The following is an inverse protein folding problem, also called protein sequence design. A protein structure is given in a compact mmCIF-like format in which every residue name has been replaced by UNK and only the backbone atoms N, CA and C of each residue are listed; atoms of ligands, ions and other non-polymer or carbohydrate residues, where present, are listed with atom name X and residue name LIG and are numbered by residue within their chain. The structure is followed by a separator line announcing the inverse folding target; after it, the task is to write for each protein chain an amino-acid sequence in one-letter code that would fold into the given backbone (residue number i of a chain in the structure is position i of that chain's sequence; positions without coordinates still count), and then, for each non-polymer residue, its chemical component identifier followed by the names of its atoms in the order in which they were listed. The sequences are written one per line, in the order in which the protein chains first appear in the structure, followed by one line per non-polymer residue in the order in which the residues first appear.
data_IF_239071468611
#
_entry.id   IF_239071468611
#
_cell.length_a   1.000
_cell.length_b   1.000
_cell.length_c   1.000
_cell.angle_alpha   90.00
_cell.angle_beta   90.00
_cell.angle_gamma   90.00
#
_symmetry.space_group_name_H-M   'P 1'
#
loop_
_entity.id
_entity.type
_entity.pdbx_description
1 polymer ?
#
# COMPACT_ATOMS: atom_id res chain seq x y z
N UNK A 1 -14.86 -8.44 -3.24
CA UNK A 1 -14.51 -6.82 -3.44
C UNK A 1 -14.49 -6.81 -5.30
N UNK A 2 -13.93 -5.38 -5.47
CA UNK A 2 -14.78 -5.41 -6.71
C UNK A 2 -13.79 -4.99 -7.67
N UNK A 3 -12.93 -6.64 -8.22
CA UNK A 3 -11.50 -6.19 -8.68
C UNK A 3 -11.49 -4.93 -9.65
N UNK A 4 -12.32 -4.57 -10.63
CA UNK A 4 -12.29 -4.11 -11.86
C UNK A 4 -12.04 -2.63 -11.17
N UNK A 5 -12.76 -1.96 -10.06
CA UNK A 5 -12.70 -0.45 -9.95
C UNK A 5 -11.94 -0.35 -9.13
N UNK A 6 -11.07 -1.65 -8.20
CA UNK A 6 -9.71 -1.15 -7.93
C UNK A 6 -8.78 -1.46 -8.85
N UNK A 7 -8.64 -1.84 -10.26
CA UNK A 7 -7.45 -2.00 -10.77
C UNK A 7 -7.74 -0.26 -11.54
N UNK A 8 -9.11 0.09 -11.55
CA UNK A 8 -8.98 0.87 -12.46
C UNK A 8 -8.60 2.41 -11.52
N UNK A 9 -8.74 2.37 -10.39
CA UNK A 9 -8.01 3.05 -9.09
C UNK A 9 -6.25 3.34 -9.30
N UNK A 10 -6.49 2.06 -9.07
CA UNK A 10 -4.78 2.02 -8.60
C UNK A 10 -3.74 1.97 -9.89
N UNK A 11 -4.46 1.47 -11.07
CA UNK A 11 -3.32 1.66 -12.29
C UNK A 11 -4.14 2.29 -13.16
N UNK A 12 -5.42 3.08 -13.16
CA UNK A 12 -5.53 4.26 -14.12
C UNK A 12 -5.81 3.18 -15.77
N UNK A 13 -6.09 2.22 -14.94
CA UNK A 13 -6.33 1.06 -16.65
C UNK A 13 -7.60 0.28 -16.39
N UNK A 14 -8.48 0.13 -17.77
CA UNK A 14 -9.44 -0.55 -17.28
C UNK A 14 -9.13 -2.46 -17.56
N UNK A 15 -10.05 -2.84 -16.92
CA UNK A 15 -9.00 -4.64 -16.70
C UNK A 15 -8.94 -5.33 -17.65
N UNK A 16 -9.34 -5.40 -18.63
CA UNK A 16 -9.69 -5.88 -20.14
C UNK A 16 -8.55 -5.10 -21.09
N UNK A 17 -8.23 -4.09 -20.65
CA UNK A 17 -7.38 -3.64 -21.33
C UNK A 17 -5.81 -3.88 -20.83
N UNK A 18 -5.70 -4.91 -19.94
CA UNK A 18 -3.91 -5.31 -19.18
C UNK A 18 -4.23 -6.78 -20.14
N UNK A 19 -2.75 -6.26 -20.94
CA UNK A 19 -2.33 -7.43 -21.82
C UNK A 19 -1.80 -9.07 -20.73
N UNK A 20 -2.09 -9.71 -21.24
CA UNK A 20 -1.72 -11.75 -20.37
C UNK A 20 -0.25 -11.46 -20.04
N UNK A 21 0.86 -10.63 -20.27
CA UNK A 21 2.23 -10.29 -19.62
C UNK A 21 2.35 -9.63 -19.08
N UNK A 22 3.17 -9.27 -18.05
CA UNK A 22 3.47 -7.92 -17.12
C UNK A 22 5.22 -8.18 -16.56
N UNK A 23 6.00 -7.05 -17.29
CA UNK A 23 7.04 -6.62 -16.32
C UNK A 23 6.63 -5.91 -14.99
N UNK A 24 7.01 -5.98 -13.75
CA UNK A 24 7.14 -5.79 -12.36
C UNK A 24 8.13 -5.01 -12.27
N UNK A 25 8.29 -3.34 -11.70
CA UNK A 25 9.50 -2.93 -11.04
C UNK A 25 9.33 -2.55 -9.85
N UNK A 26 9.70 -1.72 -8.87
CA UNK A 26 10.02 -0.84 -7.87
C UNK A 26 10.59 -0.05 -7.69
N UNK A 27 11.72 0.34 -8.17
CA UNK A 27 12.59 1.47 -8.20
C UNK A 27 13.10 1.70 -9.87
N UNK A 28 13.24 1.43 -10.70
CA UNK A 28 13.89 1.36 -12.42
C UNK A 28 12.67 2.40 -12.70
N UNK A 29 13.46 3.47 -13.30
CA UNK A 29 12.70 4.31 -13.95
C UNK A 29 12.04 4.32 -15.16
N UNK A 30 11.04 3.94 -15.17
CA UNK A 30 10.12 3.80 -17.02
C UNK A 30 11.01 3.91 -18.14
N UNK A 31 11.45 5.08 -18.31
CA UNK A 31 12.27 5.05 -19.62
C UNK A 31 14.07 4.45 -19.75
N UNK A 32 14.00 3.34 -18.85
CA UNK A 32 14.78 2.32 -19.30
C UNK A 32 14.37 0.91 -19.85
N UNK A 33 12.85 1.01 -20.01
CA UNK A 33 12.18 0.02 -20.24
C UNK A 33 11.76 0.53 -22.00
N UNK A 34 11.80 1.82 -22.30
CA UNK A 34 11.89 2.36 -23.50
C UNK A 34 13.01 2.45 -24.68
N UNK A 35 12.55 2.20 -26.20
CA UNK A 35 13.31 2.73 -27.07
C UNK A 35 13.85 1.79 -27.07
N UNK A 36 13.56 0.27 -27.29
CA UNK A 36 14.24 -0.58 -27.45
C UNK A 36 13.61 -1.70 -28.32
N UNK A 37 12.84 -1.02 -29.69
CA UNK A 37 12.16 -1.36 -30.61
C UNK A 37 10.47 -1.75 -30.36
N UNK A 38 10.38 -1.69 -29.31
CA UNK A 38 8.71 -1.60 -28.80
C UNK A 38 7.54 -0.82 -29.76
N UNK A 39 7.04 -0.54 -29.54
CA UNK A 39 5.36 0.33 -29.70
C UNK A 39 4.88 0.77 -28.97
N UNK A 40 4.57 1.75 -28.11
CA UNK A 40 4.42 2.22 -27.03
C UNK A 40 2.53 2.46 -27.04
N UNK A 41 1.85 1.85 -26.71
CA UNK A 41 0.24 1.56 -26.82
C UNK A 41 -0.26 2.68 -26.14
N UNK A 42 0.04 2.59 -24.90
CA UNK A 42 -0.48 3.54 -23.99
C UNK A 42 0.24 3.65 -22.70
N UNK A 43 0.40 5.11 -22.37
CA UNK A 43 0.89 5.60 -21.34
C UNK A 43 0.07 4.79 -19.96
N UNK A 44 -0.17 4.92 -18.84
CA UNK A 44 -0.73 4.92 -17.72
C UNK A 44 -0.25 5.58 -16.23
N UNK A 45 -0.81 6.25 -15.40
CA UNK A 45 -0.76 6.77 -14.10
C UNK A 45 -1.71 6.65 -13.45
N UNK A 46 -1.98 5.73 -12.44
CA UNK A 46 -2.91 5.40 -11.53
C UNK A 46 -2.71 6.05 -10.14
N UNK A 47 -3.68 5.51 -9.15
CA UNK A 47 -3.09 6.22 -7.90
C UNK A 47 -1.83 5.73 -7.19
N UNK A 48 -1.22 4.48 -7.61
CA UNK A 48 -0.44 4.07 -6.95
C UNK A 48 0.90 3.25 -8.35
N UNK A 49 0.14 3.13 -9.34
CA UNK A 49 1.03 2.13 -10.48
C UNK A 49 1.20 2.91 -11.54
N UNK A 50 2.09 2.92 -11.95
CA UNK A 50 2.45 4.08 -13.28
C UNK A 50 2.92 2.76 -14.20
N UNK A 51 3.17 3.04 -15.52
CA UNK A 51 3.68 2.00 -16.47
C UNK A 51 3.24 2.84 -17.97
N UNK A 52 3.65 1.19 -18.82
CA UNK A 52 3.18 1.48 -19.69
C UNK A 52 2.53 0.28 -20.88
N UNK A 53 1.54 0.07 -21.69
CA UNK A 53 1.14 -0.87 -22.33
C UNK A 53 2.33 -0.80 -23.53
N UNK A 54 2.86 -1.90 -24.32
CA UNK A 54 4.19 -1.69 -25.47
C UNK A 54 3.17 -3.29 -26.17
N UNK A 55 4.17 -3.02 -27.48
CA UNK A 55 3.91 -4.12 -28.16
C UNK A 55 5.24 -4.41 -29.07
N UNK A 56 5.56 -5.46 -29.36
CA UNK A 56 7.03 -6.18 -29.79
C UNK A 56 7.17 -7.52 -30.63
N UNK A 57 7.35 -7.69 -31.92
CA UNK A 57 6.80 -8.69 -32.34
C UNK A 57 5.56 -9.66 -32.23
N UNK A 58 4.65 -8.88 -32.22
CA UNK A 58 3.28 -9.04 -32.41
C UNK A 58 3.07 -9.39 -31.10
N UNK A 59 3.14 -9.44 -29.82
CA UNK A 59 3.06 -9.92 -28.26
C UNK A 59 2.47 -8.23 -27.79
N UNK A 60 2.15 -8.24 -27.10
CA UNK A 60 1.08 -7.12 -26.02
C UNK A 60 1.82 -7.93 -24.62
N UNK A 61 2.29 -6.69 -23.87
CA UNK A 61 2.76 -6.57 -22.65
C UNK A 61 2.94 -5.81 -21.67
N UNK A 62 2.22 -5.39 -20.81
CA UNK A 62 2.48 -4.27 -19.17
C UNK A 62 3.80 -4.18 -18.65
N UNK A 63 4.12 -2.45 -18.65
CA UNK A 63 5.57 -2.80 -18.21
C UNK A 63 5.07 -1.65 -16.89
N UNK A 64 5.13 -2.01 -15.37
CA UNK A 64 4.72 -1.17 -14.51
C UNK A 64 5.96 -0.79 -13.14
N UNK A 65 5.55 -0.08 -12.57
CA UNK A 65 6.55 0.68 -11.86
C UNK A 65 5.51 0.90 -10.54
N UNK A 66 6.00 -0.21 -9.54
CA UNK A 66 5.34 -0.49 -8.29
C UNK A 66 5.46 0.44 -7.15
N UNK A 67 6.26 0.73 -7.08
CA UNK A 67 7.17 1.44 -6.10
C UNK A 67 8.01 0.60 -5.02
N UNK A 68 8.45 1.15 -4.17
CA UNK A 68 9.69 0.16 -2.97
C UNK A 68 8.74 -0.44 -1.97
N UNK A 69 8.67 -1.46 -1.97
CA UNK A 69 8.04 -2.32 -0.77
C UNK A 69 7.33 -3.58 -1.48
N UNK A 70 7.36 -4.77 -0.72
CA UNK A 70 6.55 -6.16 -0.31
C UNK A 70 5.20 -5.70 -0.84
N UNK A 71 4.58 -4.50 0.03
CA UNK A 71 3.31 -4.67 -0.26
C UNK A 71 2.86 -4.39 -1.79
N UNK A 72 3.55 -3.06 -2.25
CA UNK A 72 3.02 -2.36 -2.92
C UNK A 72 2.98 -3.27 -4.59
N UNK A 73 4.03 -3.88 -4.01
CA UNK A 73 4.95 -4.97 -5.39
C UNK A 73 3.76 -6.20 -5.42
N UNK A 74 3.85 -7.13 -4.19
CA UNK A 74 2.58 -7.91 -4.24
C UNK A 74 1.16 -7.80 -4.80
N UNK A 75 0.60 -6.76 -4.21
CA UNK A 75 -0.84 -6.43 -4.64
C UNK A 75 -0.75 -6.19 -6.08
N UNK A 76 0.05 -5.61 -6.47
CA UNK A 76 0.39 -4.98 -7.83
C UNK A 76 0.12 -6.42 -8.79
N UNK A 77 1.39 -7.33 -8.70
CA UNK A 77 0.89 -8.80 -9.44
C UNK A 77 -0.64 -9.55 -8.85
N UNK A 78 -0.89 -9.42 -7.74
CA UNK A 78 -2.51 -10.08 -7.58
C UNK A 78 -3.55 -9.75 -8.40
N UNK A 79 -3.19 -8.02 -8.68
CA UNK A 79 -4.76 -7.49 -9.20
C UNK A 79 -3.99 -8.05 -10.90
N UNK A 80 -2.39 -7.94 -11.20
CA UNK A 80 -2.68 -7.89 -12.39
C UNK A 80 -3.21 -9.43 -13.30
N UNK A 81 -2.73 -10.55 -12.40
CA UNK A 81 -3.23 -11.51 -12.23
C UNK A 81 -4.92 -11.76 -12.69
N UNK A 82 -5.00 -10.85 -11.68
CA UNK A 82 -7.09 -11.39 -11.72
C UNK A 82 -7.39 -10.59 -13.04
N UNK A 83 -6.24 -9.62 -13.62
CA UNK A 83 -6.74 -9.00 -14.86
C UNK A 83 -6.60 -9.81 -16.08
N UNK A 84 -6.12 -11.22 -15.93
CA UNK A 84 -6.11 -11.98 -17.05
C UNK A 84 -4.21 -12.10 -16.96
N UNK A 85 -3.24 -11.50 -16.82
CA UNK A 85 -2.41 -11.76 -16.28
C UNK A 85 -1.70 -12.98 -16.35
N UNK A 86 -0.91 -13.44 -17.24
CA UNK A 86 -0.70 -15.24 -16.79
C UNK A 86 0.95 -15.32 -16.77
N UNK A 87 1.87 -14.30 -16.91
CA UNK A 87 3.33 -14.53 -16.83
C UNK A 87 3.72 -13.32 -15.83
N UNK A 88 4.32 -12.94 -15.35
CA UNK A 88 5.04 -11.80 -14.37
C UNK A 88 6.76 -12.17 -14.54
N UNK A 89 7.07 -11.23 -15.21
CA UNK A 89 8.78 -10.74 -15.15
C UNK A 89 8.82 -10.00 -14.05
N UNK A 90 9.40 -10.22 -12.62
CA UNK A 90 9.78 -8.99 -12.10
C UNK A 90 11.50 -8.87 -11.99
N UNK A 91 11.52 -7.31 -12.04
CA UNK A 91 13.14 -6.92 -12.36
C UNK A 91 13.18 -5.79 -11.18
N UNK A 92 14.52 -6.35 -10.31
CA UNK A 92 15.20 -5.54 -9.38
C UNK A 92 16.52 -5.39 -9.11
N UNK A 93 16.58 -5.36 -8.05
CA UNK A 93 18.44 -5.18 -7.87
C UNK A 93 18.07 -6.01 -6.62
N UNK A 94 19.55 -6.55 -5.97
CA UNK A 94 19.32 -7.21 -4.56
C UNK A 94 20.88 -7.00 -4.01
N UNK A 95 21.02 -7.25 -2.79
CA UNK A 95 22.15 -6.91 -2.12
C UNK A 95 22.92 -8.15 -2.54
N UNK A 96 24.48 -8.74 -3.04
CA UNK A 96 25.19 -9.50 -2.86
C UNK A 96 26.18 -10.18 -2.00
N UNK A 97 25.32 -11.20 -1.63
CA UNK A 97 25.93 -12.18 -0.10
C UNK A 97 26.97 -13.30 -0.69
N UNK A 98 27.81 -13.23 0.17
CA UNK A 98 28.71 -14.31 -0.43
C UNK A 98 29.65 -14.14 -1.47
N UNK A 99 30.36 -14.94 -2.16
CA UNK A 99 30.95 -15.35 -3.39
C UNK A 99 30.30 -14.49 -4.68
N UNK A 100 29.58 -13.45 -4.67
CA UNK A 100 28.52 -12.88 -6.06
C UNK A 100 29.44 -11.70 -6.36
N UNK A 101 29.76 -11.33 -7.23
CA UNK A 101 30.23 -9.75 -8.00
C UNK A 101 29.66 -8.69 -8.00
N UNK A 102 30.05 -7.61 -8.12
CA UNK A 102 28.87 -5.92 -8.25
C UNK A 102 28.85 -6.26 -9.98
N UNK A 103 27.72 -6.61 -10.24
CA UNK A 103 27.41 -7.09 -11.62
C UNK A 103 26.57 -7.79 -12.25
N UNK A 104 27.08 -8.94 -11.39
CA UNK A 104 26.15 -10.40 -11.42
C UNK A 104 24.83 -10.64 -11.74
N UNK A 105 24.54 -11.45 -12.76
CA UNK A 105 23.09 -11.29 -12.90
C UNK A 105 22.52 -12.85 -11.98
N UNK A 106 21.84 -12.44 -10.98
CA UNK A 106 21.09 -13.78 -10.23
C UNK A 106 19.59 -14.01 -10.47
N UNK A 107 19.41 -15.56 -11.27
CA UNK A 107 18.15 -16.08 -11.34
C UNK A 107 17.86 -17.01 -10.17
N UNK A 108 16.94 -16.40 -8.89
CA UNK A 108 16.80 -17.12 -8.06
C UNK A 108 15.79 -18.31 -8.44
N UNK A 109 16.12 -19.56 -8.31
CA UNK A 109 15.15 -20.68 -7.97
C UNK A 109 13.97 -20.53 -7.06
N UNK A 110 14.33 -19.92 -5.77
CA UNK A 110 13.88 -19.91 -4.22
C UNK A 110 13.99 -18.80 -3.51
N UNK A 111 12.96 -18.05 -3.08
CA UNK A 111 12.56 -16.55 -2.49
C UNK A 111 12.24 -17.14 -1.04
N UNK A 112 12.84 -17.03 0.13
CA UNK A 112 12.29 -17.68 1.65
C UNK A 112 11.37 -16.03 1.95
N UNK A 113 9.91 -16.30 2.49
CA UNK A 113 9.05 -15.23 3.07
C UNK A 113 9.91 -14.86 4.75
N UNK A 114 10.26 -13.82 4.32
CA UNK A 114 10.60 -12.77 5.96
C UNK A 114 9.37 -11.69 5.75
N UNK A 115 8.81 -11.28 5.11
CA UNK A 115 7.99 -10.05 4.98
C UNK A 115 6.58 -10.29 5.01
N UNK A 116 5.78 -9.33 5.20
CA UNK A 116 4.47 -9.45 5.85
C UNK A 116 3.41 -9.65 5.08
N UNK A 117 3.37 -9.13 3.20
CA UNK A 117 2.70 -9.28 2.45
C UNK A 117 2.02 -10.90 2.46
N UNK A 118 3.14 -11.81 2.33
CA UNK A 118 2.72 -12.79 1.96
C UNK A 118 2.10 -13.95 3.07
N UNK A 119 2.17 -13.27 4.04
CA UNK A 119 1.14 -14.35 5.26
C UNK A 119 0.51 -13.96 4.65
N UNK A 120 -0.35 -13.42 4.45
CA UNK A 120 -1.64 -13.15 3.80
C UNK A 120 -2.11 -14.09 2.84
N UNK A 121 -1.34 -15.04 1.96
CA UNK A 121 -2.00 -15.72 1.30
C UNK A 121 -1.47 -17.32 0.80
N UNK A 122 -0.91 -17.17 2.54
CA UNK A 122 -0.72 -19.32 3.14
C UNK A 122 -1.96 -19.51 2.74
N UNK A 123 -1.88 -20.93 2.37
CA UNK A 123 -3.44 -21.66 2.06
C UNK A 123 -4.19 -21.96 3.07
N UNK A 124 -3.26 -21.68 4.49
CA UNK A 124 -4.28 -21.53 5.66
C UNK A 124 -4.68 -20.61 6.74
N UNK A 125 -4.27 -19.58 5.62
CA UNK A 125 -4.25 -17.88 6.24
C UNK A 125 -6.35 -17.86 6.65
N UNK A 126 -6.00 -17.68 7.83
CA UNK A 126 -7.65 -16.70 8.49
C UNK A 126 -7.12 -15.63 9.48
N UNK A 127 -8.17 -14.52 9.11
CA UNK A 127 -7.85 -13.02 9.92
C UNK A 127 -7.58 -13.39 12.03
N UNK A 128 -8.36 -14.41 12.20
CA UNK A 128 -8.56 -15.19 13.50
C UNK A 128 -6.86 -15.48 13.77
N UNK A 129 -6.91 -16.44 12.93
CA UNK A 129 -5.62 -17.21 13.25
C UNK A 129 -4.58 -16.52 13.16
N UNK A 130 -4.48 -14.81 12.37
CA UNK A 130 -3.55 -13.70 12.51
C UNK A 130 -3.64 -13.32 13.60
N UNK A 131 -4.84 -13.07 14.59
CA UNK A 131 -5.19 -12.44 15.45
C UNK A 131 -4.02 -13.01 16.96
N UNK A 132 -4.37 -14.46 16.48
CA UNK A 132 -3.54 -15.19 17.90
C UNK A 132 -2.13 -15.30 17.94
N UNK A 133 -1.16 -14.76 16.85
CA UNK A 133 -0.27 -15.00 16.68
C UNK A 133 0.52 -13.24 16.32
N UNK A 134 -0.13 -12.35 16.12
CA UNK A 134 0.23 -10.62 16.18
C UNK A 134 0.18 -10.53 17.44
N UNK A 135 1.56 -9.40 17.92
CA UNK A 135 1.42 -8.56 18.93
C UNK A 135 0.71 -7.48 18.32
N UNK A 136 0.76 -6.49 19.41
CA UNK A 136 0.29 -5.04 19.06
C UNK A 136 1.68 -4.49 19.64
N UNK A 137 1.94 -3.64 18.66
CA UNK A 137 3.25 -2.20 18.48
C UNK A 137 2.19 -0.98 18.99
N UNK A 138 2.66 -0.50 19.89
CA UNK A 138 2.38 0.20 20.95
C UNK A 138 2.76 1.78 20.93
N UNK A 139 1.84 2.35 20.69
CA UNK A 139 2.30 4.01 20.59
C UNK A 139 3.23 4.80 22.51
N UNK A 140 3.76 5.63 22.60
CA UNK A 140 3.75 6.31 23.94
C UNK A 140 2.92 7.00 24.59
N UNK A 141 2.03 6.27 25.33
CA UNK A 141 1.11 6.85 25.88
C UNK A 141 1.52 8.38 26.70
N UNK A 142 2.48 9.11 27.19
CA UNK A 142 2.52 10.16 26.96
C UNK A 142 2.48 10.70 26.03
N UNK A 143 3.23 10.77 24.98
CA UNK A 143 3.22 11.02 23.75
C UNK A 143 1.85 11.59 23.27
N UNK A 144 1.16 10.20 23.03
CA UNK A 144 -0.18 10.19 22.64
C UNK A 144 -0.83 11.39 23.32
N UNK A 145 -0.73 11.21 24.98
CA UNK A 145 -1.47 12.60 25.62
C UNK A 145 -0.99 13.64 25.26
N UNK A 146 0.61 14.24 24.82
CA UNK A 146 0.54 15.38 24.61
C UNK A 146 -0.08 15.60 22.63
N UNK A 147 0.25 14.87 22.11
CA UNK A 147 -0.14 14.70 20.48
C UNK A 147 -2.13 15.28 20.83
N UNK A 148 -2.85 14.51 21.34
CA UNK A 148 -4.16 14.76 21.74
C UNK A 148 -4.42 15.95 22.01
N UNK A 149 -3.83 16.39 23.30
CA UNK A 149 -3.73 17.70 23.50
C UNK A 149 -3.70 18.87 22.60
N UNK A 150 -2.71 18.57 21.95
CA UNK A 150 -1.97 19.79 21.23
C UNK A 150 -3.11 20.06 20.14
N UNK A 151 -3.48 18.46 19.33
CA UNK A 151 -4.72 18.40 17.92
C UNK A 151 -5.94 19.07 18.70
N UNK A 152 -6.23 19.00 20.08
CA UNK A 152 -7.50 19.29 20.39
C UNK A 152 -7.50 20.84 20.93
N UNK A 153 -6.24 21.23 21.04
CA UNK A 153 -6.60 23.16 21.55
C UNK A 153 -6.22 23.78 19.59
N UNK A 154 -5.62 23.08 18.63
CA UNK A 154 -5.12 23.83 17.42
C UNK A 154 -6.22 23.40 16.18
N UNK A 155 -6.70 22.02 16.30
CA UNK A 155 -7.68 21.88 14.99
C UNK A 155 -8.78 22.86 15.08
N UNK A 156 -8.70 23.32 14.31
CA UNK A 156 -10.35 23.94 13.73
C UNK A 156 -10.76 23.46 12.71
N UNK A 157 -10.87 22.49 12.28
CA UNK A 157 -11.70 21.59 11.60
C UNK A 157 -12.85 21.51 11.78
N UNK A 158 -14.21 21.17 11.10
CA UNK A 158 -15.17 20.75 11.44
C UNK A 158 -15.10 18.89 11.66
N UNK A 159 -14.36 18.25 11.52
CA UNK A 159 -14.38 16.97 11.52
C UNK A 159 -14.22 16.40 13.39
N UNK A 160 -14.89 15.22 13.32
CA UNK A 160 -14.87 14.72 15.13
C UNK A 160 -12.99 14.43 14.99
N UNK A 161 -12.28 14.49 16.07
CA UNK A 161 -11.19 13.65 16.69
C UNK A 161 -11.67 12.94 17.27
N UNK A 162 -11.12 11.99 16.93
CA UNK A 162 -11.05 10.93 17.93
C UNK A 162 -9.80 10.50 18.66
N UNK A 163 -9.64 9.96 19.72
CA UNK A 163 -8.25 9.69 20.42
C UNK A 163 -8.68 8.46 21.02
N UNK A 164 -7.44 7.55 21.49
CA UNK A 164 -7.15 6.62 22.24
C UNK A 164 -7.86 4.96 21.62
N UNK A 165 -7.68 5.68 19.94
CA UNK A 165 -8.21 4.29 18.86
C UNK A 165 -7.17 3.11 18.38
N UNK A 166 -8.06 2.11 18.10
CA UNK A 166 -6.91 0.97 17.89
C UNK A 166 -7.02 1.17 16.42
N UNK A 167 -5.94 0.91 15.72
CA UNK A 167 -5.36 0.95 14.18
C UNK A 167 -5.28 -0.72 13.81
N UNK A 168 -5.61 -0.96 12.77
CA UNK A 168 -4.82 -2.48 12.41
C UNK A 168 -4.27 -2.06 11.16
N UNK A 169 -2.96 -2.61 10.94
CA UNK A 169 -1.92 -1.87 10.07
C UNK A 169 -2.10 -3.40 9.12
N UNK A 170 -1.59 -3.41 8.07
CA UNK A 170 -2.38 -4.73 7.03
C UNK A 170 -1.10 -4.37 6.18
N UNK A 171 -0.74 -5.75 5.67
CA UNK A 171 0.48 -6.43 4.82
C UNK A 171 0.10 -6.19 3.29
N UNK A 172 -1.46 -6.20 2.99
CA UNK A 172 -1.85 -5.88 1.54
C UNK A 172 -3.00 -5.19 1.49
N UNK A 173 -3.13 -5.02 0.48
CA UNK A 173 -4.79 -3.86 0.37
C UNK A 173 -5.82 -4.81 -0.20
N UNK A 174 -5.11 -6.09 -1.00
CA UNK A 174 -6.19 -6.85 -1.74
C UNK A 174 -6.82 -7.91 -0.86
N UNK A 175 -6.34 -7.83 0.52
CA UNK A 175 -6.68 -8.84 1.47
C UNK A 175 -8.00 -8.31 2.59
N UNK A 176 -8.53 -6.96 2.05
CA UNK A 176 -9.56 -6.61 2.57
C UNK A 176 -10.46 -6.35 2.41
N UNK A 177 -11.23 -7.58 2.11
CA UNK A 177 -12.42 -7.97 1.83
C UNK A 177 -13.57 -8.17 2.92
N UNK A 178 -14.59 -7.82 2.92
CA UNK A 178 -15.46 -7.57 4.06
C UNK A 178 -15.49 -8.79 4.72
N UNK A 179 -14.96 -9.69 4.53
CA UNK A 179 -14.92 -10.63 5.77
C UNK A 179 -14.07 -10.39 6.74
N UNK A 180 -12.75 -9.77 6.08
CA UNK A 180 -11.60 -9.69 6.77
C UNK A 180 -11.77 -8.05 7.74
N UNK A 181 -12.14 -7.27 6.90
CA UNK A 181 -12.86 -6.09 7.62
C UNK A 181 -13.78 -6.43 8.63
N UNK A 182 -14.43 -7.07 8.42
CA UNK A 182 -15.36 -7.59 9.59
C UNK A 182 -14.95 -8.00 10.95
N UNK A 183 -14.00 -8.92 10.75
CA UNK A 183 -13.08 -9.51 11.43
C UNK A 183 -12.03 -8.53 12.56
N UNK A 184 -11.94 -7.79 11.59
CA UNK A 184 -10.60 -6.40 12.24
C UNK A 184 -11.45 -5.56 12.98
N UNK A 185 -12.56 -4.81 12.41
CA UNK A 185 -13.72 -3.91 13.20
C UNK A 185 -14.46 -4.62 14.22
N UNK A 186 -15.06 -5.89 14.43
CA UNK A 186 -15.31 -6.39 15.56
C UNK A 186 -14.15 -6.79 16.44
N UNK A 187 -12.86 -6.45 16.53
CA UNK A 187 -12.11 -6.93 17.98
C UNK A 187 -11.98 -4.83 18.43
N UNK A 188 -12.32 -4.00 17.50
CA UNK A 188 -12.40 -2.76 18.01
C UNK A 188 -11.95 -1.60 17.88
N UNK A 189 -10.66 -2.49 16.06
CA UNK A 189 -9.78 -1.69 15.32
C UNK A 189 -10.61 -0.44 14.79
N UNK A 190 -10.79 0.80 14.41
CA UNK A 190 -11.84 1.85 13.71
C UNK A 190 -10.93 2.26 12.63
N UNK A 191 -10.01 2.11 12.25
CA UNK A 191 -8.97 2.33 10.77
C UNK A 191 -7.85 1.32 10.46
N UNK A 192 -7.42 1.40 9.11
CA UNK A 192 -6.72 0.16 8.56
C UNK A 192 -5.99 0.70 7.70
N UNK A 193 -4.45 0.93 7.77
CA UNK A 193 -3.07 1.27 7.36
C UNK A 193 -2.71 0.16 6.78
N UNK A 194 -1.24 0.83 6.15
CA UNK A 194 0.05 -0.12 5.94
C UNK A 194 1.35 0.09 6.80
N UNK A 195 1.30 1.08 7.58
CA UNK A 195 3.00 1.31 8.08
C UNK A 195 2.96 1.74 9.46
N UNK A 196 1.92 1.53 10.20
CA UNK A 196 2.15 2.29 11.37
C UNK A 196 2.46 1.21 12.49
N UNK A 197 2.17 -0.27 11.96
CA UNK A 197 2.74 -0.96 13.17
C UNK A 197 4.10 -0.98 13.22
N UNK A 198 5.25 -0.85 11.79
CA UNK A 198 6.34 -1.04 11.42
C UNK A 198 6.83 0.49 12.65
N UNK A 199 6.34 1.22 12.27
CA UNK A 199 6.71 2.69 12.84
C UNK A 199 6.79 3.00 14.76
N UNK A 200 5.59 2.14 14.99
CA UNK A 200 5.91 2.08 16.56
C UNK A 200 6.95 0.81 16.96
N UNK A 201 6.96 -0.40 16.33
CA UNK A 201 8.14 -1.37 16.57
C UNK A 201 9.30 -0.68 16.62
N UNK A 202 9.36 0.15 15.52
CA UNK A 202 10.95 0.46 15.18
C UNK A 202 11.47 1.69 16.42
N UNK A 203 10.19 2.17 16.78
CA UNK A 203 10.66 3.18 18.02
C UNK A 203 10.84 2.78 18.98
N UNK A 204 10.06 1.61 19.41
CA UNK A 204 10.05 0.85 20.67
C UNK A 204 11.04 0.02 20.94
N UNK A 205 12.00 -0.47 19.83
CA UNK A 205 13.15 -1.07 19.73
C UNK A 205 14.53 -0.32 19.68
N UNK A 206 13.79 0.99 19.10
CA UNK A 206 15.08 2.13 19.03
C UNK A 206 15.40 2.74 20.85
N UNK A 207 14.02 2.73 21.12
CA UNK A 207 13.76 3.80 22.72
C UNK A 207 13.70 5.44 22.44
N UNK A 208 12.84 5.34 20.96
CA UNK A 208 12.20 6.42 20.60
C UNK A 208 10.86 6.46 20.85
N UNK A 209 10.45 8.05 20.90
CA UNK A 209 8.49 7.95 21.32
C UNK A 209 7.86 8.55 19.70
N UNK A 210 7.33 7.62 19.11
CA UNK A 210 6.64 7.67 18.02
C UNK A 210 5.13 7.54 18.61
N UNK A 211 4.40 8.55 17.60
CA UNK A 211 2.97 8.79 17.63
C UNK A 211 2.42 9.09 16.27
N UNK A 212 1.26 9.21 15.55
CA UNK A 212 0.69 9.27 14.66
C UNK A 212 -0.77 9.77 14.61
N UNK A 213 -0.72 10.98 13.58
CA UNK A 213 -2.34 11.53 13.25
C UNK A 213 -2.65 10.75 11.62
N UNK A 214 -3.99 10.45 11.76
CA UNK A 214 -4.29 9.52 10.55
C UNK A 214 -5.60 10.52 10.02
N UNK A 215 -5.68 10.62 8.57
CA UNK A 215 -6.93 11.19 7.79
C UNK A 215 -7.46 9.56 7.22
N UNK A 216 -8.56 10.00 7.67
CA UNK A 216 -9.82 8.56 6.55
C UNK A 216 -9.43 9.13 5.52
N UNK A 217 -8.94 8.02 4.32
CA UNK A 217 -9.35 8.15 3.61
C UNK A 217 -10.54 7.96 2.28
N UNK A 218 -11.18 6.72 2.47
CA UNK A 218 -11.82 5.91 1.99
C UNK A 218 -12.65 5.07 3.29
N UNK A 219 -13.47 4.66 3.16
CA UNK A 219 -14.61 3.90 3.65
C UNK A 219 -14.16 2.52 3.50
N UNK A 220 -14.09 1.65 3.31
CA UNK A 220 -13.57 0.29 2.48
C UNK A 220 -14.59 -0.73 2.70
N UNK A 221 -14.98 -0.95 4.39
CA UNK A 221 -16.29 -1.89 4.97
C UNK A 221 -17.48 -1.30 4.08
N UNK A 222 -17.71 -0.09 3.82
CA UNK A 222 -19.34 0.15 3.55
C UNK A 222 -19.45 0.29 1.82
N UNK A 223 -18.05 0.97 1.27
CA UNK A 223 -18.36 1.73 0.05
C UNK A 223 -17.12 0.24 -0.76
N UNK A 224 -16.59 -0.19 -0.26
CA UNK A 224 -15.72 -1.32 -0.82
C UNK A 224 -14.24 -0.55 -1.15
N UNK A 225 -12.99 -1.14 -0.96
CA UNK A 225 -11.88 -0.17 -1.37
C UNK A 225 -11.69 -0.23 -2.51
N UNK A 226 -11.50 1.20 -3.15
CA UNK A 226 -11.05 2.05 -4.32
C UNK A 226 -12.32 2.61 -5.08
N UNK A 227 -13.54 2.45 -4.02
CA UNK A 227 -14.41 3.18 -4.29
C UNK A 227 -14.19 4.85 -4.70
N UNK A 228 -14.72 5.97 -5.60
CA UNK A 228 -14.31 6.98 -5.90
C UNK A 228 -15.21 8.40 -5.24
N UNK A 229 -14.38 8.78 -4.58
CA UNK A 229 -14.96 10.19 -4.01
C UNK A 229 -16.11 10.92 -4.72
N UNK A 230 -17.22 11.14 -4.19
CA UNK A 230 -17.85 12.45 -5.08
C UNK A 230 -16.85 13.96 -4.74
N UNK A 231 -17.43 14.94 -5.15
CA UNK A 231 -17.33 16.33 -5.11
C UNK A 231 -17.07 16.90 -4.00
N UNK A 232 -17.84 16.15 -3.17
CA UNK A 232 -18.29 16.77 -1.49
C UNK A 232 -16.82 16.35 -0.10
N UNK A 233 -17.24 15.27 -1.02
CA UNK A 233 -15.85 14.30 0.05
C UNK A 233 -14.47 14.57 -0.56
N UNK A 234 -14.43 15.01 -1.78
CA UNK A 234 -13.16 15.60 -2.21
C UNK A 234 -12.60 16.40 -1.27
N UNK A 235 -13.72 17.30 -1.72
CA UNK A 235 -13.33 18.85 -0.83
C UNK A 235 -13.27 18.68 0.64
N UNK A 236 -14.14 17.75 1.33
CA UNK A 236 -13.65 17.43 2.72
C UNK A 236 -12.26 16.31 2.75
N UNK A 237 -11.74 15.86 1.91
CA UNK A 237 -10.69 15.20 2.07
C UNK A 237 -9.50 15.92 2.12
N UNK A 238 -9.49 16.96 0.82
CA UNK A 238 -8.58 18.04 0.52
C UNK A 238 -8.47 19.22 1.80
N UNK A 239 -9.27 19.43 2.68
CA UNK A 239 -9.49 20.43 3.66
C UNK A 239 -8.95 19.35 4.57
N UNK A 240 -9.07 18.30 5.02
CA UNK A 240 -8.55 17.18 6.22
C UNK A 240 -7.21 17.13 6.08
N UNK A 241 -6.58 17.03 4.68
CA UNK A 241 -5.39 17.42 4.38
C UNK A 241 -4.26 18.56 4.24
N UNK A 242 -4.61 19.44 4.40
CA UNK A 242 -4.19 21.01 4.40
C UNK A 242 -4.15 20.86 6.01
N UNK A 243 -5.31 20.99 6.78
CA UNK A 243 -5.49 20.84 8.37
C UNK A 243 -4.28 19.46 8.79
N UNK A 244 -4.11 18.43 8.58
CA UNK A 244 -3.12 17.67 9.25
C UNK A 244 -1.86 18.42 8.52
N UNK A 245 -2.04 18.58 7.61
CA UNK A 245 -0.29 19.34 7.02
C UNK A 245 0.30 20.31 7.88
N UNK A 246 -1.17 21.34 8.31
CA UNK A 246 -1.04 22.63 9.27
C UNK A 246 -0.22 22.09 10.14
N UNK A 247 -1.10 21.01 11.05
CA UNK A 247 -1.18 20.17 12.56
C UNK A 247 0.31 19.83 12.66
N UNK A 248 0.94 18.82 11.25
CA UNK A 248 1.95 18.28 11.61
C UNK A 248 3.40 19.42 11.88
N UNK A 249 3.23 20.31 11.03
CA UNK A 249 4.62 21.63 10.83
C UNK A 249 4.26 22.40 12.10
N UNK A 250 2.84 22.18 12.80
CA UNK A 250 2.58 23.18 13.70
C UNK A 250 3.82 22.19 15.27
N UNK A 251 3.13 20.91 15.44
CA UNK A 251 3.57 19.68 16.38
C UNK A 251 4.92 19.70 16.56
N UNK A 252 5.50 19.53 15.33
CA UNK A 252 7.19 19.40 15.15
C UNK A 252 7.74 20.77 15.06
N UNK A 253 7.35 21.88 15.39
CA UNK A 253 7.88 23.18 15.52
C UNK A 253 7.16 23.95 17.14
N UNK A 254 6.74 22.74 17.88
CA UNK A 254 6.01 23.56 18.99
C UNK A 254 6.93 21.91 20.14
#
# INVERSE_FOLDING_TARGET
MNYKLLIKFLFGLEMDAIPSKAIVTPFFPLKYFKGHGEKIHKEFNGRLYSGFIAEKNNIFFIVVYCGIGDRLLGDAVILLAKAGVKEVLFIGTCGGLGEVMLGDLLIPVKAFNGEGFSIYYRKNFSMEKLFEYSDNSNSDKSYIGNITQFVQKNYKGTRFIRSEVSIFTIGALSIETKENLTAIYSRGYIGIEMELSAVYSAADVSGIKAGAILVVSDLPLINGVGQELDDNEKIIFKDSLKNIAFLAIEFISS
#
